data_IF_848805467339
#
_entry.id   IF_848805467339
#
_cell.length_a   1.000
_cell.length_b   1.000
_cell.length_c   1.000
_cell.angle_alpha   90.00
_cell.angle_beta   90.00
_cell.angle_gamma   90.00
#
_symmetry.space_group_name_H-M   'P 1'
#
loop_
_entity.id
_entity.type
_entity.pdbx_description
1 polymer ?
#
# COMPACT_ATOMS: atom_id res chain seq x y z
N UNK A 1 -12.63 -0.88 2.99
CA UNK A 1 -11.40 -1.24 1.93
C UNK A 1 -13.00 -1.30 0.59
N UNK A 2 -13.22 -0.12 0.69
CA UNK A 2 -13.99 -0.53 -0.65
C UNK A 2 -13.48 -0.36 -1.82
N UNK A 3 -13.76 -0.78 -3.31
CA UNK A 3 -13.23 -0.33 -4.88
C UNK A 3 -14.29 0.43 -5.37
N UNK A 4 -15.27 0.91 -4.87
CA UNK A 4 -16.16 1.69 -5.78
C UNK A 4 -15.63 3.12 -6.41
N UNK A 5 -14.96 3.89 -6.16
CA UNK A 5 -14.23 4.56 -6.42
C UNK A 5 -13.33 4.25 -7.25
N UNK A 6 -13.00 3.55 -8.02
CA UNK A 6 -12.03 2.64 -9.11
C UNK A 6 -13.28 2.66 -10.46
N UNK A 7 -14.12 2.67 -9.95
CA UNK A 7 -15.68 2.45 -11.31
C UNK A 7 -15.71 3.38 -11.97
N UNK A 8 -15.36 4.72 -11.45
CA UNK A 8 -15.03 5.82 -11.85
C UNK A 8 -13.94 6.71 -12.57
N UNK A 9 -12.81 5.87 -13.10
CA UNK A 9 -12.06 6.54 -13.39
C UNK A 9 -10.95 5.24 -14.15
N UNK A 10 -9.81 6.00 -14.79
CA UNK A 10 -9.34 4.99 -15.50
C UNK A 10 -7.77 5.10 -14.70
N UNK A 11 -7.67 3.77 -13.80
CA UNK A 11 -6.49 2.73 -13.03
C UNK A 11 -5.85 3.29 -13.46
N UNK A 12 -4.21 4.04 -13.44
CA UNK A 12 -2.89 4.43 -14.00
C UNK A 12 -3.27 4.34 -15.51
N UNK A 13 -4.06 4.84 -15.71
CA UNK A 13 -3.94 4.56 -17.77
C UNK A 13 -4.39 3.27 -18.22
N UNK A 14 -5.09 2.21 -17.52
CA UNK A 14 -4.89 0.55 -17.59
C UNK A 14 -5.93 0.37 -17.89
N UNK A 15 -6.68 0.00 -19.20
CA UNK A 15 -7.73 -0.30 -19.11
C UNK A 15 -8.26 -2.02 -19.27
N UNK A 16 -7.44 -3.25 -19.23
CA UNK A 16 -7.69 -4.31 -19.78
C UNK A 16 -7.39 -5.14 -18.04
N UNK A 17 -7.07 -4.49 -17.10
CA UNK A 17 -7.65 -4.86 -15.49
C UNK A 17 -7.83 -4.08 -14.57
N UNK A 18 -8.11 -5.14 -13.09
CA UNK A 18 -8.62 -5.10 -12.37
C UNK A 18 -7.98 -4.61 -11.11
N UNK A 19 -8.65 -3.78 -10.16
CA UNK A 19 -8.16 -3.17 -9.01
C UNK A 19 -8.32 -4.64 -8.01
N UNK A 20 -7.86 -4.38 -6.69
CA UNK A 20 -8.28 -5.63 -5.32
C UNK A 20 -7.61 -5.29 -4.20
N UNK A 21 -7.92 -5.62 -3.41
CA UNK A 21 -7.13 -5.62 -1.76
C UNK A 21 -6.90 -6.93 -0.59
N UNK A 22 -6.31 -6.49 -0.46
CA UNK A 22 -5.70 -7.92 0.79
C UNK A 22 -6.94 -8.39 1.40
N UNK A 23 -8.24 -7.50 1.73
CA UNK A 23 -9.56 -7.80 2.03
C UNK A 23 -9.99 -9.03 1.21
N UNK A 24 -10.54 -8.60 0.13
CA UNK A 24 -11.22 -9.16 -0.99
C UNK A 24 -10.34 -10.75 -1.25
N UNK A 25 -9.32 -10.43 -1.31
CA UNK A 25 -8.15 -11.67 -1.78
C UNK A 25 -8.33 -12.98 -0.83
N UNK A 26 -8.28 -11.94 0.52
CA UNK A 26 -7.74 -13.40 1.90
C UNK A 26 -9.44 -13.40 2.41
N UNK A 27 -10.80 -12.80 1.63
CA UNK A 27 -11.86 -12.81 2.65
C UNK A 27 -12.33 -12.29 4.03
N UNK A 28 -11.34 -11.86 4.24
CA UNK A 28 -10.77 -11.67 5.69
C UNK A 28 -10.80 -9.76 6.07
N UNK A 29 -11.70 -9.23 7.17
CA UNK A 29 -11.23 -7.44 7.25
C UNK A 29 -9.67 -7.38 7.44
N UNK A 30 -8.72 -6.34 6.89
CA UNK A 30 -7.29 -6.56 6.97
C UNK A 30 -6.75 -4.35 6.74
N UNK A 31 -6.98 -4.38 8.09
CA UNK A 31 -6.45 -2.69 7.96
C UNK A 31 -5.15 -2.41 8.06
N UNK A 32 -4.98 -1.20 7.59
CA UNK A 32 -3.82 -0.26 7.12
C UNK A 32 -3.04 -1.24 8.77
N UNK A 33 -3.35 -0.85 10.13
CA UNK A 33 -3.02 -1.27 11.18
C UNK A 33 -2.43 -2.61 11.38
N UNK A 34 -3.18 -3.46 10.91
CA UNK A 34 -2.69 -4.94 11.16
C UNK A 34 -1.89 -5.64 9.85
N UNK A 35 -1.09 -4.35 8.85
CA UNK A 35 -0.29 -5.02 7.77
C UNK A 35 1.00 -3.65 8.26
N UNK A 36 0.98 -2.77 9.21
CA UNK A 36 2.67 -1.89 9.47
C UNK A 36 3.39 -2.58 9.59
N UNK A 37 3.39 -3.54 10.92
CA UNK A 37 4.67 -4.04 11.15
C UNK A 37 5.34 -4.87 10.38
N UNK A 38 4.65 -5.66 9.25
CA UNK A 38 5.33 -6.44 8.27
C UNK A 38 5.87 -5.52 6.83
N UNK A 39 4.97 -3.89 7.00
CA UNK A 39 5.33 -3.02 5.66
C UNK A 39 6.40 -2.66 6.16
N UNK A 40 6.69 -2.18 7.38
CA UNK A 40 7.77 -1.56 8.39
C UNK A 40 8.92 -2.59 8.14
N UNK A 41 9.03 -3.68 8.36
CA UNK A 41 10.09 -4.88 8.20
C UNK A 41 10.32 -4.93 6.82
N UNK A 42 10.01 -4.84 5.79
CA UNK A 42 10.28 -5.04 4.44
C UNK A 42 10.62 -3.79 3.86
N UNK A 43 10.49 -2.43 4.46
CA UNK A 43 10.84 -1.07 4.03
C UNK A 43 12.10 -1.59 4.78
N UNK A 44 12.21 -1.96 6.06
CA UNK A 44 13.99 -1.77 6.40
C UNK A 44 14.54 -2.51 5.65
N UNK A 45 14.29 -4.16 5.42
CA UNK A 45 15.16 -5.01 4.70
C UNK A 45 15.36 -4.27 2.85
N UNK A 46 14.42 -3.97 2.74
CA UNK A 46 14.32 -3.80 0.59
C UNK A 46 14.31 -2.29 0.76
N UNK A 47 14.12 -1.37 1.31
CA UNK A 47 13.95 -0.21 0.75
C UNK A 47 14.83 0.50 0.52
N UNK A 48 16.23 0.25 1.58
CA UNK A 48 18.12 0.81 0.53
C UNK A 48 18.14 0.85 -0.40
N UNK A 49 18.05 -0.69 -1.16
CA UNK A 49 18.30 -0.55 -2.46
C UNK A 49 17.05 -0.39 -3.67
N UNK A 50 16.03 0.34 -3.23
CA UNK A 50 15.20 0.84 -4.73
C UNK A 50 14.51 2.36 -4.08
N UNK A 51 14.65 2.87 -2.93
CA UNK A 51 14.10 3.90 -2.13
C UNK A 51 15.31 5.10 -1.58
N UNK A 52 15.82 6.17 -2.14
CA UNK A 52 16.42 7.39 -1.30
C UNK A 52 15.38 7.51 -0.34
N UNK A 53 16.27 7.81 0.96
CA UNK A 53 15.76 7.94 1.83
C UNK A 53 16.35 8.92 2.62
N UNK A 54 15.79 10.25 1.75
CA UNK A 54 16.01 11.82 3.03
C UNK A 54 15.65 11.41 3.77
N UNK A 55 16.25 11.39 5.35
CA UNK A 55 15.73 11.55 6.71
C UNK A 55 14.39 12.81 6.49
N UNK A 56 13.26 12.71 6.99
CA UNK A 56 12.21 13.76 7.09
C UNK A 56 12.56 14.51 7.98
N UNK A 57 12.67 15.76 7.78
CA UNK A 57 13.24 16.51 8.52
C UNK A 57 11.54 16.86 9.65
N UNK A 58 11.41 16.57 10.80
CA UNK A 58 10.78 17.32 11.87
C UNK A 58 9.73 16.16 12.33
N UNK A 59 10.01 14.76 12.71
CA UNK A 59 9.04 14.17 13.53
C UNK A 59 9.37 14.16 14.88
N UNK A 60 9.48 15.12 15.96
CA UNK A 60 10.07 14.78 17.47
C UNK A 60 9.19 13.42 17.65
N UNK A 61 10.38 12.37 18.56
CA UNK A 61 10.47 12.04 19.60
C UNK A 61 9.38 11.95 20.83
#
# INVERSE_FOLDING_TARGET
NSLAPYEGIIACGITDAATTTLSVETGRTITPADVVPVLTRHLDELGPAYIAVTPTEGIPA
#
